data_IF_478324994020
#
_entry.id   IF_478324994020
#
_cell.length_a   1.000
_cell.length_b   1.000
_cell.length_c   1.000
_cell.angle_alpha   90.00
_cell.angle_beta   90.00
_cell.angle_gamma   90.00
#
_symmetry.space_group_name_H-M   'P 1'
#
loop_
_entity.id
_entity.type
_entity.pdbx_description
1 polymer ?
#
# COMPACT_ATOMS: atom_id res chain seq x y z
N UNK A 1 36.89 6.26 4.96
CA UNK A 1 35.42 5.19 4.39
C UNK A 1 34.54 6.02 4.70
N UNK A 2 34.16 6.77 3.30
CA UNK A 2 32.79 7.77 3.68
C UNK A 2 31.70 6.28 3.43
N UNK A 3 30.35 6.75 4.41
CA UNK A 3 29.55 5.62 4.62
C UNK A 3 28.60 6.64 3.44
N UNK A 4 28.23 5.70 2.33
CA UNK A 4 27.30 6.52 1.17
C UNK A 4 25.93 6.57 2.47
N UNK A 5 25.32 7.64 2.28
CA UNK A 5 23.88 8.26 3.36
C UNK A 5 23.48 8.12 2.19
N UNK A 6 22.34 6.98 2.35
CA UNK A 6 20.82 6.92 1.42
C UNK A 6 19.96 8.14 1.89
N UNK A 7 20.01 9.41 1.20
CA UNK A 7 19.27 10.00 1.19
C UNK A 7 18.04 10.50 1.09
N UNK A 8 17.12 10.25 1.99
CA UNK A 8 15.81 10.04 0.88
C UNK A 8 15.46 11.85 0.22
N UNK A 9 16.45 12.37 0.49
CA UNK A 9 16.62 13.59 -0.56
C UNK A 9 16.88 13.11 -2.37
N UNK A 10 17.73 12.68 -2.08
CA UNK A 10 18.23 11.45 -3.56
C UNK A 10 16.76 11.16 -4.67
N UNK A 11 15.89 10.61 -3.97
CA UNK A 11 14.76 10.34 -4.53
C UNK A 11 13.83 11.06 -5.23
N UNK A 12 14.08 11.96 -4.96
CA UNK A 12 13.15 13.43 -5.44
C UNK A 12 13.90 14.21 -6.64
N UNK A 13 15.05 13.77 -6.85
CA UNK A 13 15.68 14.49 -8.32
C UNK A 13 15.36 13.71 -9.49
N UNK A 14 14.42 14.36 -10.41
CA UNK A 14 13.69 13.96 -11.45
C UNK A 14 14.40 12.56 -12.41
N UNK A 15 14.07 11.87 -12.86
CA UNK A 15 13.45 11.09 -13.40
C UNK A 15 13.12 11.93 -14.65
N UNK A 16 13.61 12.99 -15.72
CA UNK A 16 13.20 13.63 -16.88
C UNK A 16 12.52 12.37 -17.84
N UNK A 17 11.30 11.60 -17.66
CA UNK A 17 10.73 10.80 -18.70
C UNK A 17 10.43 11.77 -19.88
N UNK A 18 11.83 11.77 -20.98
CA UNK A 18 11.34 11.79 -22.54
C UNK A 18 10.84 10.63 -22.57
N UNK A 19 10.09 10.58 -23.35
CA UNK A 19 9.59 9.21 -24.35
C UNK A 19 10.49 9.29 -25.06
N UNK A 20 11.49 8.80 -25.29
CA UNK A 20 11.93 7.73 -26.57
C UNK A 20 12.05 6.47 -26.37
N UNK A 21 11.02 6.44 -27.57
CA UNK A 21 10.94 4.34 -27.91
C UNK A 21 12.40 4.23 -28.86
N UNK A 22 13.03 3.58 -27.98
CA UNK A 22 13.75 2.65 -28.94
C UNK A 22 13.89 0.66 -28.18
N UNK A 23 13.17 0.62 -28.78
CA UNK A 23 13.51 -1.07 -28.66
C UNK A 23 14.98 -0.76 -29.43
N UNK A 24 15.66 -1.99 -28.70
CA UNK A 24 16.93 -2.35 -29.32
C UNK A 24 17.68 -3.33 -27.84
N UNK A 25 17.20 -4.24 -27.96
CA UNK A 25 17.72 -5.73 -27.59
C UNK A 25 19.18 -5.68 -27.83
N UNK A 26 19.93 -5.75 -26.68
CA UNK A 26 21.56 -5.90 -26.79
C UNK A 26 21.63 -7.19 -25.52
N UNK A 27 21.76 -8.00 -26.02
CA UNK A 27 21.74 -9.39 -25.59
C UNK A 27 23.09 -9.30 -25.01
N UNK A 28 24.43 -9.35 -24.03
CA UNK A 28 25.97 -9.63 -23.59
C UNK A 28 26.05 -8.61 -22.68
N UNK A 29 25.80 -9.34 -21.60
CA UNK A 29 27.03 -9.10 -20.49
C UNK A 29 26.43 -10.23 -18.85
N UNK A 30 27.47 -11.19 -19.11
CA UNK A 30 27.07 -12.20 -17.48
C UNK A 30 27.21 -11.03 -16.65
N UNK A 31 25.61 -10.29 -16.04
CA UNK A 31 25.55 -9.22 -14.79
C UNK A 31 26.07 -9.66 -13.42
N UNK A 32 26.82 -9.86 -12.89
CA UNK A 32 27.21 -9.47 -11.78
C UNK A 32 25.97 -9.36 -10.95
N UNK A 33 25.27 -10.28 -10.12
CA UNK A 33 24.22 -9.98 -9.40
C UNK A 33 24.67 -9.12 -8.24
N UNK A 34 24.26 -7.86 -8.35
CA UNK A 34 24.52 -7.22 -7.17
C UNK A 34 23.65 -7.79 -5.70
N UNK A 35 24.51 -8.10 -4.88
CA UNK A 35 24.29 -8.49 -4.01
C UNK A 35 23.72 -7.35 -2.95
N UNK A 36 22.16 -7.43 -2.99
CA UNK A 36 21.06 -6.34 -2.30
C UNK A 36 22.02 -6.05 -1.22
N UNK A 37 21.46 -4.49 -0.82
CA UNK A 37 22.03 -4.60 0.69
C UNK A 37 20.96 -4.14 1.34
N UNK A 38 21.01 -4.26 2.77
CA UNK A 38 19.88 -4.24 3.80
C UNK A 38 20.81 -3.25 4.63
N UNK A 39 19.79 -2.38 5.10
CA UNK A 39 19.72 -1.71 5.81
C UNK A 39 18.57 -1.87 7.47
N UNK A 40 18.77 -1.60 8.59
CA UNK A 40 17.70 -1.44 9.24
C UNK A 40 17.90 -0.23 9.84
N UNK A 41 16.63 0.56 9.90
CA UNK A 41 16.23 1.91 10.65
C UNK A 41 15.00 1.72 11.22
N UNK A 42 15.01 2.53 12.35
CA UNK A 42 13.99 2.99 13.36
C UNK A 42 13.41 3.78 13.47
N UNK A 43 12.01 3.66 12.89
CA UNK A 43 11.12 4.66 12.57
C UNK A 43 10.11 5.20 13.64
N UNK A 44 9.76 6.35 13.75
CA UNK A 44 8.46 6.45 14.84
C UNK A 44 7.16 6.49 14.17
N UNK A 45 6.54 5.77 14.79
CA UNK A 45 4.71 5.56 14.47
C UNK A 45 4.19 6.09 16.09
N UNK A 46 2.76 6.33 15.58
CA UNK A 46 1.94 6.84 16.83
C UNK A 46 2.21 5.93 18.02
N UNK A 47 2.87 6.51 18.91
CA UNK A 47 2.88 5.57 20.21
C UNK A 47 3.84 4.56 20.12
N UNK A 48 4.69 4.17 19.48
CA UNK A 48 5.85 3.30 19.24
C UNK A 48 6.57 3.40 18.70
N UNK A 49 8.10 2.46 18.36
CA UNK A 49 9.22 2.79 17.43
C UNK A 49 8.98 1.68 16.75
N UNK A 50 9.34 1.24 15.65
CA UNK A 50 9.40 0.14 15.09
C UNK A 50 10.52 -0.02 13.88
N UNK A 51 11.34 -0.87 14.15
CA UNK A 51 12.54 -1.61 13.54
C UNK A 51 12.46 -2.27 12.17
N UNK A 52 12.49 -1.39 11.18
CA UNK A 52 12.41 -1.51 9.55
C UNK A 52 13.50 -1.99 9.01
N UNK A 53 13.75 -3.27 8.49
CA UNK A 53 14.84 -3.31 6.98
C UNK A 53 14.48 -2.83 5.81
N UNK A 54 15.39 -1.96 5.62
CA UNK A 54 14.99 -1.51 3.87
C UNK A 54 15.97 -1.73 2.93
N UNK A 55 16.08 -2.05 1.70
CA UNK A 55 17.32 -2.88 1.03
C UNK A 55 17.18 -1.82 -0.75
N UNK A 56 18.50 -1.87 -0.87
CA UNK A 56 19.11 -0.76 -1.72
C UNK A 56 18.16 -0.62 -3.09
N UNK A 57 17.51 -1.40 -4.01
CA UNK A 57 16.95 -1.25 -5.25
C UNK A 57 15.60 -1.95 -4.98
N UNK A 58 14.59 -1.62 -5.45
CA UNK A 58 13.54 -2.58 -6.14
C UNK A 58 12.84 -1.70 -7.72
N UNK A 59 12.63 -2.66 -8.58
CA UNK A 59 12.00 -1.97 -9.76
C UNK A 59 10.33 -1.40 -9.23
N UNK A 60 9.95 -1.45 -8.20
CA UNK A 60 8.30 -0.87 -8.19
C UNK A 60 8.79 -0.07 -6.57
N UNK A 61 10.19 -0.03 -6.17
CA UNK A 61 10.05 0.90 -5.29
C UNK A 61 9.17 0.39 -3.38
N UNK A 62 9.19 -0.94 -3.61
CA UNK A 62 8.76 -1.88 -2.46
C UNK A 62 9.62 -2.21 -1.39
N UNK A 63 11.00 -1.71 -1.45
CA UNK A 63 12.38 -1.68 -0.71
C UNK A 63 12.54 -1.02 0.44
N UNK A 64 11.86 0.15 0.56
CA UNK A 64 11.75 1.79 1.40
C UNK A 64 10.08 1.98 2.08
N UNK A 65 10.70 2.64 3.25
CA UNK A 65 9.34 3.19 3.53
C UNK A 65 9.04 4.52 3.18
N UNK A 66 8.07 4.56 3.05
CA UNK A 66 7.05 5.80 2.13
C UNK A 66 6.49 6.71 3.36
N UNK A 67 7.28 8.25 2.80
CA UNK A 67 6.27 9.31 3.89
C UNK A 67 5.11 9.33 4.13
N UNK A 68 4.41 8.69 2.95
CA UNK A 68 2.86 8.64 3.39
C UNK A 68 2.07 7.88 4.34
N UNK A 69 2.89 6.95 4.28
CA UNK A 69 2.68 5.68 5.45
C UNK A 69 2.41 6.38 7.14
N UNK A 70 3.46 6.97 7.30
CA UNK A 70 3.41 7.67 8.52
C UNK A 70 2.03 8.60 8.76
N UNK A 71 2.10 9.41 7.65
CA UNK A 71 0.30 10.12 7.53
C UNK A 71 -0.72 9.40 7.62
N UNK A 72 -0.79 8.42 7.02
CA UNK A 72 -2.10 7.27 6.93
C UNK A 72 -1.93 6.82 8.07
N UNK A 73 -0.85 6.17 9.17
CA UNK A 73 -0.69 5.67 10.40
C UNK A 73 -1.33 6.60 11.21
N UNK A 74 -1.30 7.20 11.00
CA UNK A 74 -1.61 8.96 12.08
C UNK A 74 -3.38 9.33 11.90
N UNK A 75 -3.88 8.96 10.81
CA UNK A 75 -4.86 9.10 10.49
C UNK A 75 -6.18 7.79 10.83
N UNK A 76 -5.42 6.92 10.75
CA UNK A 76 -5.85 5.52 11.29
C UNK A 76 -6.10 5.80 12.95
N UNK A 77 -5.39 6.08 13.45
CA UNK A 77 -4.96 6.27 15.05
C UNK A 77 -6.25 7.01 14.86
N UNK A 78 -6.66 8.18 14.51
CA UNK A 78 -7.55 8.83 14.71
C UNK A 78 -8.96 8.40 14.47
N UNK A 79 -8.98 7.27 13.84
CA UNK A 79 -10.26 6.89 12.75
C UNK A 79 -10.25 4.81 13.37
N UNK A 80 -10.02 4.50 14.68
CA UNK A 80 -9.23 3.22 15.08
C UNK A 80 -10.48 2.22 14.55
N UNK A 81 -11.77 3.07 15.26
CA UNK A 81 -13.19 2.25 15.62
C UNK A 81 -13.52 1.72 14.04
N UNK A 82 -12.86 1.99 12.83
CA UNK A 82 -13.26 1.67 11.73
C UNK A 82 -12.36 0.03 11.24
N UNK A 83 -11.38 -0.41 11.92
CA UNK A 83 -10.85 -1.20 12.09
C UNK A 83 -10.70 -2.36 13.01
N UNK A 84 -11.76 -1.76 13.83
CA UNK A 84 -12.20 -2.63 15.32
C UNK A 84 -13.15 -4.15 15.03
N UNK A 85 -12.21 -5.75 15.05
CA UNK A 85 -12.45 -6.21 14.49
C UNK A 85 -13.23 -7.05 12.63
N UNK A 86 -12.99 -6.15 12.56
CA UNK A 86 -12.36 -6.65 10.72
C UNK A 86 -10.99 -7.02 10.16
N UNK A 87 -11.38 -7.75 9.33
CA UNK A 87 -10.13 -8.70 8.47
C UNK A 87 -9.95 -7.12 7.57
N UNK A 88 -8.30 -6.63 7.02
CA UNK A 88 -7.90 -6.03 6.62
C UNK A 88 -7.01 -6.53 5.63
N UNK A 89 -7.09 -5.93 4.31
CA UNK A 89 -5.44 -6.31 3.17
C UNK A 89 -5.11 -5.20 3.08
N UNK A 90 -3.68 -4.98 2.88
CA UNK A 90 -2.90 -4.21 2.33
C UNK A 90 -2.29 -4.15 0.90
N UNK A 91 -2.70 -3.16 0.27
CA UNK A 91 -2.15 -3.04 -1.13
C UNK A 91 -1.02 -2.58 -1.24
N UNK A 92 0.20 -2.97 -1.78
CA UNK A 92 1.67 -2.36 -1.86
C UNK A 92 2.37 -2.13 -0.02
N UNK A 93 2.22 -3.44 0.68
CA UNK A 93 2.62 -3.07 1.62
C UNK A 93 4.45 -2.60 2.06
N UNK A 94 5.14 -3.16 0.80
CA UNK A 94 6.26 -2.74 0.10
C UNK A 94 7.27 -3.41 1.56
N UNK A 95 7.16 -2.85 2.68
CA UNK A 95 8.51 -3.32 3.70
C UNK A 95 7.48 -3.66 4.44
N UNK A 96 5.70 -3.77 4.73
CA UNK A 96 5.14 -4.29 5.61
C UNK A 96 4.96 -3.50 6.72
N UNK A 97 5.45 -2.29 6.89
CA UNK A 97 5.87 -1.25 8.39
C UNK A 97 4.22 -0.68 8.61
N UNK A 98 3.56 -0.13 8.23
CA UNK A 98 2.38 0.04 8.47
C UNK A 98 1.29 -1.37 8.80
N UNK A 99 1.56 -2.36 8.36
CA UNK A 99 0.19 -3.65 8.82
C UNK A 99 1.15 -4.07 10.08
N UNK A 100 2.18 -3.86 10.39
CA UNK A 100 3.24 -4.77 11.11
C UNK A 100 2.58 -3.31 12.40
N UNK A 101 2.54 -2.28 12.42
CA UNK A 101 1.92 -1.01 13.27
C UNK A 101 0.98 -1.54 13.27
N UNK A 102 -0.37 -1.99 12.50
CA UNK A 102 -1.65 -1.98 12.91
C UNK A 102 -1.88 -3.23 13.56
N UNK A 103 -1.31 -4.42 13.59
CA UNK A 103 -0.99 -5.27 14.31
C UNK A 103 -0.94 -5.36 15.59
N UNK A 104 0.42 -4.48 15.54
CA UNK A 104 1.05 -4.28 17.23
C UNK A 104 -0.35 -3.22 18.10
N UNK A 105 -0.06 -2.10 17.39
CA UNK A 105 -0.74 -0.92 18.31
C UNK A 105 -2.82 -1.40 18.71
N UNK A 106 -3.41 -2.22 17.42
CA UNK A 106 -4.44 -2.18 17.89
C UNK A 106 -5.17 -4.27 17.23
N UNK A 107 -4.27 -4.99 17.34
CA UNK A 107 -4.38 -6.40 17.33
C UNK A 107 -5.12 -6.64 15.90
N UNK A 108 -5.26 -5.72 14.79
CA UNK A 108 -5.71 -5.57 13.63
C UNK A 108 -5.40 -7.36 12.64
N UNK A 109 -6.20 -7.85 12.23
CA UNK A 109 -6.16 -9.10 11.86
C UNK A 109 -5.91 -8.79 10.44
N UNK A 110 -5.14 -8.48 9.84
CA UNK A 110 -4.41 -7.78 8.68
C UNK A 110 -3.11 -8.68 7.95
N UNK A 111 -3.67 -8.64 6.55
CA UNK A 111 -3.02 -9.71 5.52
C UNK A 111 -2.20 -8.67 4.67
N UNK A 112 -1.00 -8.30 4.41
CA UNK A 112 -0.19 -7.80 3.53
C UNK A 112 0.14 -8.29 1.89
N UNK A 113 -0.35 -7.49 1.15
CA UNK A 113 -0.15 -8.29 -0.32
C UNK A 113 0.97 -6.93 -0.89
N UNK A 114 1.47 -7.57 -1.65
CA UNK A 114 2.81 -6.73 -2.61
C UNK A 114 2.79 -7.46 -3.88
N UNK A 115 3.19 -7.26 -4.92
CA UNK A 115 4.08 -7.53 -6.40
C UNK A 115 4.79 -9.08 -5.85
N UNK A 116 4.49 -10.15 -6.99
CA UNK A 116 4.79 -11.03 -6.98
C UNK A 116 6.82 -11.28 -6.95
N UNK A 117 6.94 -10.66 -5.77
CA UNK A 117 8.10 -11.13 -5.52
C UNK A 117 8.60 -11.70 -3.62
N UNK A 118 9.91 -12.46 -3.91
CA UNK A 118 9.89 -13.55 -2.71
C UNK A 118 10.43 -12.76 -1.83
N UNK A 119 11.32 -11.55 -2.33
CA UNK A 119 11.84 -10.52 -1.23
C UNK A 119 11.66 -10.01 -1.04
N UNK A 120 10.17 -9.04 -1.61
CA UNK A 120 9.55 -8.24 -0.60
C UNK A 120 9.12 -9.03 0.52
N UNK A 121 8.49 -10.63 0.60
CA UNK A 121 7.79 -11.71 1.26
C UNK A 121 8.44 -11.94 2.02
N UNK A 122 10.16 -11.96 1.98
CA UNK A 122 11.11 -12.49 3.00
C UNK A 122 11.60 -11.04 3.62
N UNK A 123 11.52 -10.21 2.80
CA UNK A 123 11.36 -8.48 3.99
C UNK A 123 10.56 -8.05 4.71
N UNK A 124 9.55 -8.20 4.48
CA UNK A 124 7.90 -8.29 5.41
C UNK A 124 7.97 -9.35 6.43
N UNK A 125 8.17 -10.72 6.10
CA UNK A 125 9.06 -11.65 7.19
C UNK A 125 9.79 -11.60 8.37
N UNK A 126 10.80 -10.77 8.24
CA UNK A 126 11.60 -10.13 8.50
C UNK A 126 11.40 -8.91 9.71
N UNK A 127 10.88 -7.90 8.98
CA UNK A 127 10.40 -7.04 8.98
C UNK A 127 9.23 -7.04 10.71
N UNK A 128 8.71 -8.42 10.47
CA UNK A 128 7.50 -8.74 11.69
C UNK A 128 8.20 -9.18 12.71
N UNK A 129 9.58 -10.05 12.83
CA UNK A 129 10.18 -10.96 13.82
C UNK A 129 11.01 -9.94 14.32
N UNK A 130 11.67 -8.75 13.67
CA UNK A 130 12.26 -7.37 14.30
C UNK A 130 11.58 -6.61 15.19
N UNK A 131 10.09 -6.84 14.76
CA UNK A 131 9.37 -5.95 15.34
C UNK A 131 8.41 -7.02 16.92
N UNK A 132 9.26 -8.45 17.20
CA UNK A 132 8.46 -9.12 18.20
C UNK A 132 6.82 -9.66 17.93
N UNK A 133 6.46 -9.75 16.41
CA UNK A 133 5.28 -10.12 15.78
C UNK A 133 5.71 -11.53 15.01
N UNK A 134 4.37 -12.44 15.15
CA UNK A 134 4.68 -13.63 14.11
C UNK A 134 3.94 -12.93 12.80
N UNK A 135 5.00 -13.84 11.82
CA UNK A 135 4.77 -13.54 10.53
C UNK A 135 3.10 -13.73 10.03
N UNK A 136 3.16 -11.64 9.75
CA UNK A 136 1.72 -11.52 9.14
C UNK A 136 1.36 -12.29 8.10
N UNK A 137 -0.03 -12.85 7.31
CA UNK A 137 0.05 -13.51 6.32
C UNK A 137 0.29 -12.51 4.90
N UNK A 138 0.82 -13.05 4.24
CA UNK A 138 1.49 -12.49 2.62
C UNK A 138 0.61 -13.28 1.37
N UNK A 139 0.52 -12.25 0.43
CA UNK A 139 -0.44 -12.67 -1.06
C UNK A 139 0.65 -12.01 -2.07
N UNK A 140 1.41 -12.60 -2.38
CA UNK A 140 2.27 -11.95 -3.84
C UNK A 140 1.03 -11.98 -4.64
N UNK A 141 1.21 -10.75 -5.66
CA UNK A 141 -0.12 -10.76 -6.75
C UNK A 141 0.79 -9.59 -7.20
N UNK A 142 0.44 -9.12 -8.30
CA UNK A 142 0.86 -8.33 -9.94
C UNK A 142 -0.39 -7.82 -9.62
N UNK A 143 -0.44 -6.55 -10.12
CA UNK A 143 -1.97 -6.03 -10.17
C UNK A 143 -2.01 -5.99 -11.54
N UNK A 144 -3.44 -6.58 -11.91
CA UNK A 144 -4.28 -6.58 -12.59
C UNK A 144 -4.24 -8.01 -13.19
N UNK A 145 -3.50 -8.90 -12.64
CA UNK A 145 -3.37 -10.67 -12.54
C UNK A 145 -4.71 -11.17 -12.20
N UNK A 146 -5.18 -12.26 -12.06
CA UNK A 146 -5.84 -13.02 -11.48
C UNK A 146 -6.00 -12.74 -9.81
N UNK A 147 -6.29 -12.52 -9.26
CA UNK A 147 -5.90 -12.48 -7.54
C UNK A 147 -6.18 -13.92 -6.92
N UNK A 148 -5.07 -14.17 -6.04
CA UNK A 148 -4.83 -15.36 -5.84
C UNK A 148 -6.01 -15.98 -4.44
N UNK A 149 -7.28 -15.00 -4.33
CA UNK A 149 -7.95 -15.90 -3.09
C UNK A 149 -8.79 -15.41 -4.30
N UNK A 150 -10.07 -16.10 -4.80
CA UNK A 150 -11.21 -16.27 -5.46
C UNK A 150 -12.04 -15.92 -4.91
N UNK A 151 -12.27 -15.67 -3.37
CA UNK A 151 -13.46 -15.21 -3.05
C UNK A 151 -13.05 -14.60 -1.55
N UNK A 152 -12.90 -13.41 -2.12
CA UNK A 152 -12.14 -12.24 -0.92
C UNK A 152 -13.24 -12.08 0.45
N UNK A 153 -12.96 -12.10 1.64
CA UNK A 153 -13.91 -11.55 2.90
C UNK A 153 -12.69 -10.48 3.79
N UNK A 154 -12.05 -9.54 2.74
CA UNK A 154 -11.25 -8.20 3.84
C UNK A 154 -12.51 -7.42 3.70
N UNK A 155 -13.10 -7.19 4.63
CA UNK A 155 -13.67 -5.79 5.28
C UNK A 155 -13.12 -4.64 4.74
N UNK A 156 -11.46 -4.28 5.02
CA UNK A 156 -11.30 -2.88 4.35
C UNK A 156 -9.50 -3.20 3.91
N UNK A 157 -9.64 -2.78 2.50
CA UNK A 157 -8.45 -2.83 1.75
C UNK A 157 -7.81 -1.34 1.99
N UNK A 158 -6.62 -1.32 2.46
CA UNK A 158 -5.82 -0.23 2.68
C UNK A 158 -4.86 -0.37 1.94
N UNK A 159 -3.94 1.25 1.68
CA UNK A 159 -2.55 1.14 0.71
C UNK A 159 -2.08 2.49 1.22
N UNK A 160 -1.62 2.70 1.30
CA UNK A 160 -0.16 4.70 1.49
C UNK A 160 0.65 4.20 -0.23
N UNK A 161 0.73 5.91 -0.23
CA UNK A 161 2.04 5.94 -1.40
C UNK A 161 1.99 4.97 -2.57
N UNK A 162 0.89 4.28 -2.95
CA UNK A 162 0.95 3.25 -4.04
C UNK A 162 0.47 3.98 -5.67
N UNK A 163 0.79 5.35 -5.77
CA UNK A 163 0.24 5.59 -7.04
C UNK A 163 1.20 5.88 -7.55
N UNK A 164 2.78 5.48 -7.57
CA UNK A 164 4.16 5.75 -8.46
C UNK A 164 3.91 5.74 -10.06
N UNK A 165 3.53 4.63 -10.88
CA UNK A 165 3.36 4.74 -11.91
C UNK A 165 2.36 4.32 -12.32
N UNK A 166 1.99 5.85 -13.56
CA UNK A 166 1.11 6.08 -14.38
C UNK A 166 0.26 4.46 -15.01
N UNK A 167 1.25 3.94 -15.77
CA UNK A 167 1.17 2.61 -16.77
C UNK A 167 0.33 1.61 -15.63
N UNK A 168 0.62 1.20 -14.71
CA UNK A 168 -0.37 0.56 -13.31
C UNK A 168 -1.01 0.92 -12.90
N UNK A 169 -2.09 2.22 -13.42
CA UNK A 169 -3.42 2.73 -12.42
C UNK A 169 -4.26 1.96 -13.27
N UNK A 170 -4.26 1.51 -14.80
CA UNK A 170 -5.54 0.59 -15.09
C UNK A 170 -5.12 -0.98 -14.26
N UNK A 171 -4.70 -1.46 -13.84
CA UNK A 171 -3.93 -2.56 -13.58
C UNK A 171 -4.23 -2.57 -11.76
N UNK A 172 -4.33 -1.86 -11.26
CA UNK A 172 -4.24 -1.50 -10.10
C UNK A 172 -6.15 -1.04 -9.48
N UNK A 173 -6.38 -0.81 -10.72
CA UNK A 173 -8.25 -0.77 -10.58
C UNK A 173 -9.21 -1.79 -10.97
N UNK A 174 -8.83 -2.74 -11.91
CA UNK A 174 -8.73 -3.85 -11.98
C UNK A 174 -8.46 -4.63 -10.85
N UNK A 175 -7.33 -4.34 -9.61
CA UNK A 175 -7.36 -5.32 -8.61
C UNK A 175 -8.61 -4.92 -7.74
N UNK A 176 -8.46 -3.61 -7.51
CA UNK A 176 -9.61 -2.88 -6.15
C UNK A 176 -10.79 -3.19 -6.56
N UNK A 177 -11.49 -2.90 -7.81
CA UNK A 177 -12.30 -3.49 -8.47
C UNK A 177 -12.99 -5.05 -8.30
N UNK A 178 -12.19 -5.91 -8.22
CA UNK A 178 -12.35 -7.21 -7.98
C UNK A 178 -12.39 -7.55 -6.64
N UNK A 179 -11.46 -6.98 -5.80
CA UNK A 179 -11.95 -6.79 -4.19
C UNK A 179 -12.77 -6.63 -3.67
N UNK A 180 -13.67 -5.65 -4.23
CA UNK A 180 -14.78 -4.43 -3.91
C UNK A 180 -16.13 -5.55 -4.53
N UNK A 181 -16.24 -6.32 -5.85
CA UNK A 181 -17.39 -6.68 -6.55
C UNK A 181 -17.17 -8.34 -5.91
N UNK A 182 -16.06 -9.20 -5.74
CA UNK A 182 -15.68 -10.30 -5.50
C UNK A 182 -16.33 -10.56 -3.61
N UNK A 183 -16.09 -9.43 -3.01
CA UNK A 183 -16.40 -9.61 -1.84
C UNK A 183 -17.33 -10.78 -1.12
N UNK A 184 -17.03 -11.43 -0.24
CA UNK A 184 -18.37 -12.30 0.27
C UNK A 184 -18.04 -11.83 2.29
N UNK A 185 -19.35 -11.44 2.46
CA UNK A 185 -18.84 -11.47 4.37
C UNK A 185 -18.83 -12.46 4.62
N UNK A 186 -18.59 -12.87 5.98
CA UNK A 186 -18.05 -14.29 6.72
C UNK A 186 -18.55 -13.16 8.09
N UNK A 187 -19.84 -13.72 8.13
CA UNK A 187 -20.53 -13.28 9.99
C UNK A 187 -21.30 -12.04 10.00
N UNK A 188 -21.81 -11.79 11.21
CA UNK A 188 -22.68 -10.68 11.19
C UNK A 188 -22.85 -9.42 11.59
N UNK A 189 -21.23 -8.67 11.00
CA UNK A 189 -21.26 -7.48 11.35
C UNK A 189 -21.72 -6.49 10.86
N UNK A 190 -22.24 -5.34 11.64
CA UNK A 190 -22.88 -4.08 10.54
C UNK A 190 -21.59 -3.62 9.56
N UNK A 191 -22.26 -3.41 8.11
CA UNK A 191 -21.79 -3.48 7.10
C UNK A 191 -21.45 -1.89 6.57
N UNK A 192 -21.72 -1.13 7.70
CA UNK A 192 -21.94 0.24 7.65
C UNK A 192 -20.89 0.57 8.97
N UNK A 193 -20.12 1.59 8.17
CA UNK A 193 -19.62 2.33 8.92
C UNK A 193 -19.04 3.86 8.89
N UNK A 194 -18.99 4.66 9.93
CA UNK A 194 -19.48 6.10 9.64
C UNK A 194 -17.71 6.57 10.07
N UNK A 195 -17.10 7.16 9.38
CA UNK A 195 -16.02 7.85 9.19
C UNK A 195 -16.48 9.33 9.12
N UNK A 196 -15.87 10.38 10.31
CA UNK A 196 -15.62 11.52 9.56
C UNK A 196 -14.52 12.19 9.31
N UNK A 197 -15.02 12.90 8.38
CA UNK A 197 -14.15 13.23 7.24
C UNK A 197 -13.60 15.01 8.02
N UNK A 198 -12.45 15.51 7.35
CA UNK A 198 -11.73 16.56 7.81
C UNK A 198 -12.64 17.93 8.08
N UNK A 199 -14.16 17.77 7.44
CA UNK A 199 -14.96 18.96 7.41
C UNK A 199 -16.09 18.73 8.63
N UNK A 200 -15.57 17.66 9.48
CA UNK A 200 -16.62 17.40 10.58
C UNK A 200 -18.41 16.42 9.85
N UNK A 201 -18.09 16.41 8.37
CA UNK A 201 -19.12 15.42 7.99
C UNK A 201 -19.00 13.97 8.57
N UNK A 202 -20.27 13.73 8.62
CA UNK A 202 -20.33 12.20 8.46
C UNK A 202 -20.19 11.60 7.61
N UNK A 203 -19.37 10.63 7.06
CA UNK A 203 -19.87 9.90 6.11
C UNK A 203 -19.80 8.55 6.10
N UNK A 204 -21.08 7.85 5.62
CA UNK A 204 -21.64 6.41 5.76
C UNK A 204 -20.41 5.69 4.77
N UNK A 205 -19.73 4.67 5.06
CA UNK A 205 -19.06 3.01 4.46
C UNK A 205 -19.67 2.28 4.86
N UNK A 206 -20.03 1.85 3.52
CA UNK A 206 -20.31 -0.08 3.38
C UNK A 206 -18.28 -1.06 3.05
N UNK A 207 -18.61 -1.86 3.84
CA UNK A 207 -17.83 -3.37 3.62
C UNK A 207 -17.92 -3.49 2.19
N UNK A 208 -17.21 -4.23 1.63
CA UNK A 208 -15.97 -3.59 1.46
C UNK A 208 -15.93 -2.36 1.09
N UNK A 209 -14.78 -1.45 1.99
CA UNK A 209 -14.07 -0.14 1.00
C UNK A 209 -12.79 -0.68 1.24
N UNK A 210 -12.22 0.63 0.03
CA UNK A 210 -10.88 0.38 0.03
C UNK A 210 -10.50 2.17 0.37
N UNK A 211 -9.88 2.42 1.70
CA UNK A 211 -9.37 3.42 1.94
C UNK A 211 -7.26 3.60 1.44
N UNK A 212 -7.21 4.84 1.28
CA UNK A 212 -5.85 4.96 0.73
C UNK A 212 -5.31 6.10 0.91
N UNK A 213 -4.00 6.61 1.56
CA UNK A 213 -3.34 7.59 1.55
C UNK A 213 -2.25 8.09 0.50
N UNK A 214 -2.83 9.26 0.16
CA UNK A 214 -2.07 9.93 -1.31
C UNK A 214 -1.54 11.37 -1.06
N UNK A 215 -0.41 11.58 -1.63
CA UNK A 215 0.19 12.50 -1.97
C UNK A 215 0.32 12.85 -2.96
N UNK A 216 0.09 14.14 -3.57
CA UNK A 216 0.03 14.90 -4.94
C UNK A 216 1.84 14.59 -5.35
N UNK A 217 2.12 13.88 -6.59
CA UNK A 217 3.59 14.16 -6.86
C UNK A 217 3.40 15.19 -7.95
N UNK A 218 4.42 16.03 -8.28
CA UNK A 218 5.15 16.35 -9.39
C UNK A 218 5.06 15.41 -10.49
N UNK A 219 4.73 15.55 -11.89
CA UNK A 219 4.28 14.59 -13.22
C UNK A 219 3.58 13.56 -13.46
N UNK A 220 2.95 13.09 -12.12
CA UNK A 220 1.95 12.35 -11.88
C UNK A 220 0.55 12.63 -11.85
N UNK A 221 -0.15 12.00 -12.78
CA UNK A 221 -1.39 12.67 -12.70
C UNK A 221 -2.10 11.36 -11.91
N UNK A 222 -2.52 11.71 -10.98
CA UNK A 222 -3.76 10.93 -10.35
C UNK A 222 -4.82 11.08 -10.18
N UNK A 223 -5.30 12.08 -11.17
CA UNK A 223 -6.76 11.95 -11.71
C UNK A 223 -7.26 10.57 -12.51
N UNK A 224 -6.17 10.55 -13.00
CA UNK A 224 -6.30 9.23 -14.05
C UNK A 224 -6.45 7.73 -13.10
N UNK A 225 -6.07 7.80 -11.90
CA UNK A 225 -6.41 6.25 -11.37
C UNK A 225 -8.32 6.96 -11.07
N UNK A 226 -8.17 7.59 -10.54
CA UNK A 226 -9.43 7.78 -9.99
C UNK A 226 -10.86 8.48 -10.53
N UNK A 227 -10.75 8.29 -11.73
CA UNK A 227 -10.99 8.54 -13.52
C UNK A 227 -11.41 7.41 -13.75
N UNK A 228 -10.41 6.48 -13.53
CA UNK A 228 -10.53 4.81 -13.77
C UNK A 228 -11.47 3.94 -12.96
N UNK A 229 -11.19 4.35 -11.88
CA UNK A 229 -12.27 3.84 -10.47
C UNK A 229 -13.56 4.41 -11.23
N UNK A 230 -14.13 5.28 -11.35
CA UNK A 230 -15.14 6.28 -11.52
C UNK A 230 -15.63 5.24 -12.97
N UNK A 231 -14.94 5.34 -13.43
CA UNK A 231 -15.08 4.60 -15.27
C UNK A 231 -15.54 2.77 -14.90
N UNK A 232 -14.83 2.39 -14.01
CA UNK A 232 -14.99 0.82 -13.33
C UNK A 232 -16.55 1.01 -12.22
N UNK A 233 -17.45 1.60 -12.34
CA UNK A 233 -18.30 1.78 -11.38
C UNK A 233 -18.40 2.24 -9.70
N UNK A 234 -17.06 2.75 -9.50
CA UNK A 234 -16.78 2.75 -8.16
C UNK A 234 -17.00 4.64 -7.62
N UNK A 235 -17.43 4.62 -6.49
CA UNK A 235 -17.10 6.54 -6.16
C UNK A 235 -16.12 6.59 -5.08
N UNK A 236 -15.76 7.54 -5.14
CA UNK A 236 -14.25 8.17 -4.92
C UNK A 236 -14.94 9.35 -4.17
N UNK A 237 -14.30 9.07 -3.02
CA UNK A 237 -14.69 10.59 -1.71
C UNK A 237 -13.20 10.44 -0.92
N UNK A 238 -12.83 11.93 -1.11
CA UNK A 238 -11.82 12.88 -0.31
C UNK A 238 -12.20 13.08 1.37
N UNK A 239 -11.79 12.23 2.39
CA UNK A 239 -12.01 12.27 3.17
C UNK A 239 -11.11 13.22 4.19
N UNK A 240 -10.47 14.12 3.46
CA UNK A 240 -9.56 14.87 4.23
C UNK A 240 -8.07 13.73 4.68
N UNK A 241 -6.98 14.90 4.76
CA UNK A 241 -5.54 14.65 5.36
C UNK A 241 -4.80 13.56 4.35
N UNK A 242 -5.57 13.88 2.86
CA UNK A 242 -4.18 12.88 1.59
C UNK A 242 -4.87 11.94 2.07
N UNK A 243 -6.24 11.12 2.54
CA UNK A 243 -6.80 9.81 2.38
C UNK A 243 -8.35 10.25 1.95
N UNK A 244 -8.39 9.11 0.56
CA UNK A 244 -9.59 8.73 -0.17
C UNK A 244 -9.74 7.38 0.09
N UNK A 245 -11.81 7.62 0.16
CA UNK A 245 -12.39 5.98 0.12
C UNK A 245 -13.29 6.24 -1.11
N UNK A 246 -12.47 4.33 -1.33
CA UNK A 246 -13.72 4.17 -2.40
C UNK A 246 -13.85 2.76 -2.52
N UNK A 247 -15.30 3.03 -2.85
CA UNK A 247 -16.13 2.16 -2.24
C UNK A 247 -17.10 1.56 -4.05
N UNK A 248 -17.76 0.59 -3.63
CA UNK A 248 -19.34 0.45 -4.43
C UNK A 248 -19.79 1.62 -4.77
N UNK A 249 -20.54 1.89 -5.89
CA UNK A 249 -21.87 3.32 -5.79
C UNK A 249 -22.76 2.48 -5.12
N UNK A 250 -23.79 3.02 -4.37
CA UNK A 250 -25.24 2.77 -3.58
C UNK A 250 -26.13 2.75 -4.87
#
# INVERSE_FOLDING_TARGET
MEAALFSTASLFHGADDSDDDRDEMQVGAEGEEQALEYEERSHDFPGMKLSVREFSCHEFNANLLWPGTFSFATWLVKNQSILDGRRVLELGSGTGALAIFLRKAFGVDITTSDYDDKEIEDNITYNCRANDLDVLPHIRHTWGDAFPVPIPDWEIIIASDILLYVKQYDNLVKTVSFLLNEYKQKGHKADCITITDKSGTQVTARSPMFLMSWRRRIGKDQSLFFAGCEKAGLGVQHLGDLVYLISNKL
#
